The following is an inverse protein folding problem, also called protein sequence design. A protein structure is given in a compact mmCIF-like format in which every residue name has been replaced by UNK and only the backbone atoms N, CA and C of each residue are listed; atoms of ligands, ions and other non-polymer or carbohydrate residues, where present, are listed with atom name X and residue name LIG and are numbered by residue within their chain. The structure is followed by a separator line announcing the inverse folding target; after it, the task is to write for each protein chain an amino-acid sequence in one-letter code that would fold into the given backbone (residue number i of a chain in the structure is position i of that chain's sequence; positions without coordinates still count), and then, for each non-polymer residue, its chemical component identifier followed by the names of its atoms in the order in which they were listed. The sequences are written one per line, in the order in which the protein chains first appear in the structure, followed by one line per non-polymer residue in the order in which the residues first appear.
data_IF_232134186262
#
_entry.id   IF_232134186262
#
_cell.length_a   1.000
_cell.length_b   1.000
_cell.length_c   1.000
_cell.angle_alpha   90.00
_cell.angle_beta   90.00
_cell.angle_gamma   90.00
#
_symmetry.space_group_name_H-M   'P 1'
#
loop_
_entity.id
_entity.type
_entity.pdbx_description
1 polymer ?
#
# COMPACT_ATOMS: atom_id res chain seq x y z
N UNK A 1 12.09 -45.91 -1.70
CA UNK A 1 12.97 -44.59 -1.96
C UNK A 1 12.14 -43.59 -3.36
N UNK A 2 11.45 -44.36 -4.30
CA UNK A 2 11.49 -43.49 -5.61
C UNK A 2 10.42 -42.64 -5.49
N UNK A 3 9.36 -42.74 -4.87
CA UNK A 3 7.64 -42.07 -4.75
C UNK A 3 8.06 -40.55 -3.96
N UNK A 4 8.70 -40.06 -2.94
CA UNK A 4 9.03 -38.97 -2.67
C UNK A 4 10.05 -37.92 -4.13
N UNK A 5 10.62 -38.90 -5.06
CA UNK A 5 11.00 -37.66 -6.25
C UNK A 5 9.64 -37.06 -7.21
N UNK A 6 9.09 -38.14 -7.88
CA UNK A 6 8.00 -38.08 -8.45
C UNK A 6 6.73 -37.02 -7.91
N UNK A 7 6.53 -37.18 -6.69
CA UNK A 7 5.65 -36.43 -5.86
C UNK A 7 6.26 -34.68 -5.80
N UNK A 8 7.68 -34.53 -5.63
CA UNK A 8 8.44 -33.68 -5.63
C UNK A 8 8.10 -32.46 -6.87
N UNK A 9 8.55 -33.30 -8.07
CA UNK A 9 7.90 -32.69 -9.13
C UNK A 9 7.26 -32.29 -9.58
N UNK A 10 6.22 -32.89 -9.52
CA UNK A 10 4.35 -32.94 -9.28
C UNK A 10 4.49 -31.29 -8.72
N UNK A 11 4.78 -31.28 -7.67
CA UNK A 11 4.41 -30.20 -6.40
C UNK A 11 5.22 -28.95 -6.87
N UNK A 12 6.43 -29.15 -7.25
CA UNK A 12 7.43 -27.60 -7.88
C UNK A 12 6.29 -27.65 -9.36
N UNK A 13 5.98 -28.34 -10.06
CA UNK A 13 4.67 -27.89 -11.33
C UNK A 13 3.62 -27.20 -10.97
N UNK A 14 3.11 -27.59 -9.99
CA UNK A 14 1.77 -27.16 -9.14
C UNK A 14 2.21 -25.79 -8.56
N UNK A 15 3.20 -25.59 -7.78
CA UNK A 15 3.47 -24.39 -6.98
C UNK A 15 3.93 -23.32 -8.37
N UNK A 16 4.68 -23.86 -9.26
CA UNK A 16 4.94 -22.82 -10.45
C UNK A 16 3.90 -22.53 -11.24
N UNK A 17 2.69 -22.77 -11.66
CA UNK A 17 1.74 -22.75 -12.10
C UNK A 17 0.60 -22.05 -11.64
N UNK A 18 0.70 -22.03 -10.21
CA UNK A 18 -0.29 -21.33 -9.02
C UNK A 18 0.18 -19.96 -9.01
N UNK A 19 1.81 -19.72 -9.16
CA UNK A 19 2.47 -18.78 -9.14
C UNK A 19 2.02 -17.77 -10.32
N UNK A 20 1.93 -18.27 -10.76
CA UNK A 20 1.58 -17.93 -12.59
C UNK A 20 0.68 -17.58 -12.84
N UNK A 21 -0.65 -18.52 -11.78
CA UNK A 21 -1.79 -17.65 -12.18
C UNK A 21 -2.61 -16.92 -11.44
N UNK A 22 -1.39 -16.34 -10.06
CA UNK A 22 -1.77 -15.65 -9.08
C UNK A 22 -1.25 -13.80 -10.02
N UNK A 23 0.28 -14.29 -10.67
CA UNK A 23 0.71 -13.51 -11.33
C UNK A 23 -0.14 -12.72 -12.48
N UNK A 24 -1.46 -13.81 -12.86
CA UNK A 24 -1.80 -13.30 -14.56
C UNK A 24 -3.37 -12.65 -13.98
N UNK A 25 -3.69 -13.12 -12.71
CA UNK A 25 -4.98 -12.37 -12.15
C UNK A 25 -4.59 -10.47 -10.96
N UNK A 26 -3.13 -11.04 -10.99
CA UNK A 26 -2.91 -9.77 -10.39
C UNK A 26 -2.74 -8.72 -11.50
N UNK A 27 -1.98 -8.84 -12.53
CA UNK A 27 -1.70 -8.25 -14.06
C UNK A 27 -2.88 -7.67 -14.40
N UNK A 28 -4.04 -8.65 -14.34
CA UNK A 28 -4.86 -8.85 -15.25
C UNK A 28 -6.28 -7.30 -14.12
N UNK A 29 -6.10 -7.13 -12.87
CA UNK A 29 -6.86 -6.56 -11.99
C UNK A 29 -5.71 -5.12 -12.60
N UNK A 30 -4.62 -5.04 -12.43
CA UNK A 30 -3.83 -3.77 -12.90
C UNK A 30 -4.02 -3.44 -13.92
N UNK A 31 -3.99 -4.05 -14.77
CA UNK A 31 -3.89 -3.48 -16.32
C UNK A 31 -5.69 -2.77 -16.03
N UNK A 32 -6.44 -3.02 -15.26
CA UNK A 32 -7.74 -2.20 -15.34
C UNK A 32 -7.79 -1.09 -15.52
N UNK A 33 -8.07 -0.13 -16.22
CA UNK A 33 -8.07 1.36 -15.95
C UNK A 33 -9.44 1.66 -16.36
N UNK A 34 -10.17 2.66 -15.76
CA UNK A 34 -11.30 3.39 -16.29
C UNK A 34 -10.77 4.58 -17.24
N UNK A 35 -11.17 4.51 -18.43
CA UNK A 35 -11.06 5.37 -19.59
C UNK A 35 -11.57 6.36 -19.35
N UNK A 36 -12.15 7.63 -19.67
CA UNK A 36 -12.34 8.79 -19.44
C UNK A 36 -12.32 9.45 -20.82
N UNK A 37 -13.67 9.39 -21.52
CA UNK A 37 -13.02 10.40 -23.17
C UNK A 37 -12.85 11.14 -22.65
N UNK A 38 -11.84 12.59 -23.28
CA UNK A 38 -11.73 13.64 -23.38
C UNK A 38 -11.70 14.04 -24.60
N UNK A 39 -12.32 15.69 -25.09
CA UNK A 39 -12.05 15.72 -26.58
C UNK A 39 -11.47 17.65 -26.44
N UNK A 40 -10.38 17.46 -27.79
CA UNK A 40 -9.65 18.85 -27.49
C UNK A 40 -10.27 19.44 -28.66
N UNK A 41 -10.67 20.84 -28.11
CA UNK A 41 -10.95 21.84 -29.31
C UNK A 41 -9.37 22.13 -29.98
N UNK A 42 -9.48 21.61 -31.03
CA UNK A 42 -8.30 22.40 -32.10
C UNK A 42 -9.01 23.49 -32.85
N UNK A 43 -8.32 24.67 -32.58
CA UNK A 43 -8.26 26.04 -33.44
C UNK A 43 -7.96 25.60 -34.80
N UNK A 44 -9.08 25.31 -35.74
CA UNK A 44 -8.22 25.79 -37.46
C UNK A 44 -7.63 27.13 -37.72
N UNK A 45 -6.79 26.79 -38.00
CA UNK A 45 -6.14 28.23 -38.62
C UNK A 45 -5.69 27.15 -40.15
N UNK A 46 -6.58 28.20 -41.06
CA UNK A 46 -6.36 28.13 -42.56
C UNK A 46 -7.49 27.21 -42.96
N UNK A 47 -7.58 26.80 -44.19
CA UNK A 47 -7.80 26.24 -45.21
C UNK A 47 -7.74 25.02 -45.34
N UNK A 48 -7.36 24.26 -44.78
CA UNK A 48 -7.14 22.71 -44.61
C UNK A 48 -8.39 22.07 -43.86
N UNK A 49 -8.44 21.14 -44.17
CA UNK A 49 -9.71 20.25 -44.16
C UNK A 49 -10.03 19.68 -42.37
N UNK A 50 -10.81 20.06 -41.82
CA UNK A 50 -10.69 19.99 -40.45
C UNK A 50 -10.84 17.71 -40.37
N UNK A 51 -9.72 17.54 -40.05
CA UNK A 51 -9.44 15.76 -39.49
C UNK A 51 -10.15 16.04 -38.18
N UNK A 52 -11.16 15.20 -38.15
CA UNK A 52 -12.38 14.96 -36.76
C UNK A 52 -11.72 15.40 -35.61
N UNK A 53 -12.50 15.87 -34.72
CA UNK A 53 -12.14 15.95 -33.39
C UNK A 53 -11.72 14.83 -32.43
N UNK A 54 -10.37 15.27 -32.39
CA UNK A 54 -9.53 13.83 -31.42
C UNK A 54 -10.09 13.56 -30.50
N UNK A 55 -10.42 12.28 -30.14
CA UNK A 55 -10.94 11.92 -29.10
C UNK A 55 -9.69 11.15 -28.07
N UNK A 56 -9.45 11.77 -27.45
CA UNK A 56 -8.56 11.28 -26.19
C UNK A 56 -9.11 10.34 -25.02
N UNK A 57 -8.29 9.68 -23.95
CA UNK A 57 -9.01 9.21 -23.09
C UNK A 57 -7.97 9.35 -22.07
N UNK A 58 -8.40 9.76 -20.63
CA UNK A 58 -7.67 10.06 -19.37
C UNK A 58 -8.02 8.82 -18.23
N UNK A 59 -6.72 7.93 -18.43
CA UNK A 59 -6.87 6.75 -17.80
C UNK A 59 -6.51 7.13 -16.33
N UNK A 60 -7.94 6.50 -15.66
CA UNK A 60 -8.05 6.32 -13.96
C UNK A 60 -7.70 4.99 -14.14
N UNK A 61 -6.97 5.13 -13.10
CA UNK A 61 -5.97 3.34 -12.84
C UNK A 61 -7.06 3.02 -11.17
N UNK A 62 -6.89 1.65 -11.36
CA UNK A 62 -7.77 1.50 -10.34
C UNK A 62 -6.88 1.41 -8.88
N UNK A 63 -5.85 1.26 -9.17
CA UNK A 63 -4.58 1.36 -8.08
C UNK A 63 -3.23 2.53 -8.37
N UNK A 64 -3.92 3.95 -8.49
CA UNK A 64 -2.89 4.97 -7.93
C UNK A 64 -1.89 4.61 -7.45
N UNK A 65 -1.90 3.92 -6.16
CA UNK A 65 -0.75 3.78 -5.41
C UNK A 65 0.01 2.57 -5.21
N UNK A 66 -0.11 2.15 -6.26
CA UNK A 66 0.72 1.09 -7.12
C UNK A 66 1.26 0.00 -6.03
N UNK A 67 2.34 -0.12 -5.24
CA UNK A 67 3.10 -1.15 -4.23
C UNK A 67 3.70 -0.22 -3.12
N UNK A 68 3.39 1.10 -3.21
CA UNK A 68 4.00 1.68 -2.32
C UNK A 68 3.19 1.77 -0.56
N UNK A 69 1.92 1.48 -1.03
CA UNK A 69 1.29 1.40 0.85
C UNK A 69 1.67 -0.13 1.60
N UNK A 70 1.70 -1.12 0.82
CA UNK A 70 2.37 -2.44 1.15
C UNK A 70 3.66 -2.23 1.39
N UNK A 71 4.59 -1.63 0.82
CA UNK A 71 5.66 -1.40 1.61
C UNK A 71 6.13 -0.49 2.69
N UNK A 72 5.02 0.32 3.06
CA UNK A 72 4.53 1.13 4.04
C UNK A 72 4.08 0.85 5.19
N UNK A 73 3.07 -0.55 4.81
CA UNK A 73 2.73 -1.45 5.71
C UNK A 73 4.06 -2.49 6.34
N UNK A 74 4.46 -2.84 5.55
CA UNK A 74 5.28 -4.10 5.91
C UNK A 74 7.09 -3.15 6.83
N UNK A 75 7.26 -2.16 6.07
CA UNK A 75 8.32 -1.34 6.83
C UNK A 75 7.90 -1.02 8.29
N UNK A 76 6.61 -0.59 8.25
CA UNK A 76 5.87 0.17 9.81
C UNK A 76 5.90 -1.42 10.50
N UNK A 77 5.18 -2.36 10.38
CA UNK A 77 5.48 -3.81 11.13
C UNK A 77 7.10 -4.30 11.46
N UNK A 78 8.01 -4.33 10.25
CA UNK A 78 9.13 -4.17 10.79
C UNK A 78 9.74 -3.60 11.79
N UNK A 79 9.83 -2.54 11.55
CA UNK A 79 9.77 -1.26 12.63
C UNK A 79 9.76 -2.16 13.94
N UNK A 80 8.21 -1.96 14.24
CA UNK A 80 7.42 -2.08 15.47
C UNK A 80 8.06 -3.60 16.54
N UNK A 81 8.65 -4.59 15.18
CA UNK A 81 9.15 -5.58 15.32
C UNK A 81 10.09 -5.69 15.78
N UNK A 82 11.38 -5.02 15.55
CA UNK A 82 12.61 -4.83 15.42
C UNK A 82 12.89 -4.01 17.31
N UNK A 83 12.05 -2.83 17.33
CA UNK A 83 11.85 -2.58 18.61
C UNK A 83 11.83 -3.24 19.94
N UNK A 84 10.59 -3.79 19.28
CA UNK A 84 9.58 -5.19 20.50
C UNK A 84 10.75 -6.25 20.72
N UNK A 85 11.76 -6.46 19.77
CA UNK A 85 12.90 -7.40 19.70
C UNK A 85 14.10 -7.35 20.78
N UNK A 86 14.34 -5.89 20.53
CA UNK A 86 14.89 -4.80 21.36
C UNK A 86 14.66 -4.85 22.62
N UNK A 87 13.59 -4.64 23.18
CA UNK A 87 12.63 -4.64 24.25
C UNK A 87 12.81 -5.84 24.96
N UNK A 88 12.69 -7.00 24.18
CA UNK A 88 12.36 -8.08 24.96
C UNK A 88 13.95 -8.93 25.40
N UNK A 89 15.05 -8.37 25.05
CA UNK A 89 16.16 -8.25 25.36
C UNK A 89 16.83 -7.85 26.57
N UNK A 90 16.07 -6.97 27.28
CA UNK A 90 16.21 -6.29 28.45
C UNK A 90 16.89 -7.09 29.62
N UNK A 91 17.90 -7.03 29.75
CA UNK A 91 17.94 -7.88 31.34
C UNK A 91 17.61 -7.45 32.22
N UNK A 92 16.76 -8.22 32.89
CA UNK A 92 16.29 -7.87 34.00
C UNK A 92 17.02 -8.48 35.28
N UNK A 93 17.86 -7.28 36.02
CA UNK A 93 18.48 -7.38 37.06
C UNK A 93 17.94 -8.19 38.69
N UNK A 94 18.01 -9.14 38.93
CA UNK A 94 17.99 -10.41 40.05
C UNK A 94 17.86 -9.16 41.16
N UNK A 95 16.55 -8.85 41.94
CA UNK A 95 16.98 -8.30 43.19
C UNK A 95 17.80 -9.22 43.88
N UNK A 96 19.43 -8.65 43.94
CA UNK A 96 20.20 -8.84 45.10
C UNK A 96 19.80 -8.05 46.45
N UNK A 97 19.61 -8.19 47.53
CA UNK A 97 19.65 -7.50 48.67
C UNK A 97 20.63 -6.58 48.93
N UNK A 98 21.54 -5.82 48.41
CA UNK A 98 22.06 -4.88 48.29
C UNK A 98 21.89 -3.71 47.58
N UNK A 99 20.95 -3.74 46.73
CA UNK A 99 20.65 -2.84 45.53
C UNK A 99 18.29 -2.61 45.49
N UNK A 100 17.95 -2.79 47.22
CA UNK A 100 16.52 -2.34 47.26
C UNK A 100 16.34 -0.94 47.61
N UNK A 101 17.14 0.32 47.15
CA UNK A 101 16.98 1.72 46.91
C UNK A 101 16.17 2.09 46.01
N UNK A 102 15.23 3.05 46.70
CA UNK A 102 14.24 3.74 45.27
C UNK A 102 14.40 3.78 43.93
N UNK A 103 15.66 4.10 43.90
CA UNK A 103 16.25 3.80 42.54
C UNK A 103 16.69 2.66 41.77
N UNK A 104 16.74 1.52 42.75
CA UNK A 104 17.01 0.49 42.30
C UNK A 104 15.66 -0.80 41.93
N UNK A 105 14.70 -0.28 43.05
CA UNK A 105 13.50 -0.65 42.92
C UNK A 105 12.38 -0.15 41.72
N UNK A 106 12.76 0.91 41.07
CA UNK A 106 12.03 1.62 40.21
C UNK A 106 12.98 1.06 39.17
N UNK A 107 14.34 0.77 38.54
CA UNK A 107 14.86 0.36 37.77
C UNK A 107 14.34 -1.12 37.38
N UNK A 108 14.08 -2.02 38.14
CA UNK A 108 13.61 -3.36 38.81
C UNK A 108 12.09 -3.46 38.02
N UNK A 109 11.37 -2.70 38.26
CA UNK A 109 9.78 -2.58 37.38
C UNK A 109 10.01 -1.74 36.52
N UNK A 110 10.75 -0.94 35.52
CA UNK A 110 10.75 -0.25 34.36
C UNK A 110 11.44 -1.31 33.86
N UNK A 111 12.79 -2.37 33.72
CA UNK A 111 12.90 -3.42 32.98
C UNK A 111 12.30 -4.22 32.75
N UNK A 112 11.71 -4.66 34.12
CA UNK A 112 10.55 -5.39 33.85
C UNK A 112 9.71 -5.27 32.82
N UNK A 113 8.76 -4.16 32.85
CA UNK A 113 7.84 -3.64 31.96
C UNK A 113 8.08 -3.53 31.18
N UNK A 114 9.23 -3.23 30.49
CA UNK A 114 9.68 -2.86 29.03
C UNK A 114 10.22 -4.47 28.62
N UNK A 115 10.63 -5.57 29.42
CA UNK A 115 10.81 -6.81 29.07
C UNK A 115 9.53 -7.10 28.29
N UNK A 116 8.61 -7.60 29.41
CA UNK A 116 7.20 -8.09 29.79
C UNK A 116 6.64 -7.31 28.38
N UNK A 117 6.56 -5.59 27.77
CA UNK A 117 5.99 -5.01 26.47
C UNK A 117 6.59 -5.74 25.73
N UNK A 118 7.95 -5.85 25.26
CA UNK A 118 8.88 -6.50 24.28
C UNK A 118 8.39 -8.13 23.78
N UNK A 119 8.22 -8.64 25.19
CA UNK A 119 8.07 -10.51 24.94
C UNK A 119 6.88 -10.11 24.27
N UNK A 120 5.43 -9.46 24.93
CA UNK A 120 4.10 -9.48 23.93
C UNK A 120 4.26 -8.90 22.86
N UNK A 121 4.67 -7.86 22.72
CA UNK A 121 5.25 -7.11 21.21
C UNK A 121 5.87 -8.44 19.84
N UNK A 122 6.96 -8.94 20.50
CA UNK A 122 7.22 -10.48 19.31
C UNK A 122 6.19 -11.77 19.80
N UNK A 123 5.20 -11.61 20.48
CA UNK A 123 4.26 -12.39 20.17
C UNK A 123 3.49 -11.95 19.22
N UNK A 124 2.87 -11.07 19.40
CA UNK A 124 1.96 -10.76 18.90
C UNK A 124 2.55 -10.04 17.29
N UNK A 125 3.20 -9.59 17.06
CA UNK A 125 3.68 -9.22 15.98
C UNK A 125 5.41 -9.82 15.00
N UNK A 126 5.29 -11.59 15.70
CA UNK A 126 6.12 -12.31 15.03
C UNK A 126 4.95 -13.03 13.78
N UNK A 127 5.94 -12.97 12.63
CA UNK A 127 5.25 -13.92 11.24
C UNK A 127 4.82 -14.76 11.76
N UNK A 128 3.50 -15.15 11.51
CA UNK A 128 2.84 -16.84 11.50
C UNK A 128 1.75 -16.43 12.42
N UNK A 129 1.32 -15.14 13.10
CA UNK A 129 0.59 -15.34 14.09
C UNK A 129 -0.90 -14.44 13.04
N UNK A 130 -1.99 -14.73 13.75
CA UNK A 130 -3.16 -14.05 12.82
C UNK A 130 -3.27 -12.75 13.13
N UNK A 131 -2.69 -12.77 14.16
CA UNK A 131 -2.77 -11.21 14.89
C UNK A 131 -1.87 -10.38 14.07
N UNK A 132 -0.51 -10.27 13.53
CA UNK A 132 0.09 -9.56 12.81
C UNK A 132 -0.72 -9.38 11.18
N UNK A 133 -1.34 -10.78 10.93
CA UNK A 133 -2.38 -10.77 9.71
C UNK A 133 -3.15 -9.75 9.66
N UNK A 134 -3.84 -10.01 10.35
CA UNK A 134 -4.96 -8.46 10.56
C UNK A 134 -4.97 -7.18 10.41
N UNK A 135 -3.70 -6.68 11.45
CA UNK A 135 -3.23 -5.86 11.64
C UNK A 135 -2.52 -5.31 10.25
N UNK A 136 -1.57 -5.80 9.48
CA UNK A 136 -0.77 -6.02 8.24
C UNK A 136 -1.97 -5.39 7.16
N UNK A 137 -2.86 -6.66 7.15
CA UNK A 137 -4.16 -5.82 6.57
C UNK A 137 -4.71 -4.62 6.16
N UNK A 138 -4.68 -4.77 7.41
CA UNK A 138 -5.86 -3.32 7.89
C UNK A 138 -4.33 -1.89 7.80
N UNK A 139 -3.80 -1.92 7.93
CA UNK A 139 -2.64 -1.42 7.27
C UNK A 139 -2.30 -0.77 6.10
N UNK A 140 -2.12 -1.70 5.26
CA UNK A 140 -2.61 -1.70 4.14
C UNK A 140 -3.20 -0.91 3.73
N UNK A 141 -5.04 -1.36 3.08
CA UNK A 141 -6.02 -0.74 3.14
C UNK A 141 -5.97 0.35 3.78
N UNK A 142 -5.46 1.18 5.15
CA UNK A 142 -5.22 2.25 5.85
C UNK A 142 -4.31 3.07 4.96
N UNK A 143 -3.20 2.78 4.53
CA UNK A 143 -2.32 2.90 3.62
C UNK A 143 -2.48 3.36 2.28
N UNK A 144 -3.43 2.78 1.95
CA UNK A 144 -4.42 2.36 0.45
C UNK A 144 -4.24 3.96 0.20
N UNK A 145 -5.74 4.26 1.16
CA UNK A 145 -6.91 5.34 0.88
C UNK A 145 -6.12 6.30 1.26
N UNK A 146 -5.24 6.33 2.30
CA UNK A 146 -4.15 7.62 2.66
C UNK A 146 -3.38 8.27 1.92
N UNK A 147 -2.39 7.01 0.87
CA UNK A 147 -1.76 7.63 -0.29
C UNK A 147 -2.36 8.15 -1.40
N UNK A 148 -3.26 7.59 -1.89
CA UNK A 148 -4.43 7.75 -2.70
C UNK A 148 -4.97 9.10 -2.64
N UNK A 149 -5.10 9.50 -1.73
CA UNK A 149 -6.28 10.87 -1.44
C UNK A 149 -4.98 11.87 -1.60
N UNK A 150 -3.61 11.65 -0.52
CA UNK A 150 -2.34 12.91 -0.66
C UNK A 150 -2.03 13.06 -2.36
N UNK A 151 -1.97 11.58 -3.03
CA UNK A 151 -1.10 11.97 -4.01
C UNK A 151 -2.53 12.40 -5.14
N UNK A 152 -3.33 12.04 -5.26
CA UNK A 152 -4.58 12.16 -6.20
C UNK A 152 -4.85 13.84 -6.23
N UNK A 153 -4.85 14.46 -6.84
CA UNK A 153 -4.87 15.95 -7.34
C UNK A 153 -5.89 16.55 -8.36
N UNK A 154 -7.50 16.28 -8.24
CA UNK A 154 -8.80 16.22 -8.83
C UNK A 154 -8.71 17.19 -9.81
N UNK A 155 -8.17 18.59 -8.42
CA UNK A 155 -8.39 20.26 -9.20
C UNK A 155 -7.47 20.49 -10.14
N UNK A 156 -5.92 19.72 -9.82
CA UNK A 156 -4.89 20.12 -10.54
C UNK A 156 -4.92 19.40 -12.54
N UNK A 157 -5.17 18.43 -12.18
CA UNK A 157 -5.86 17.62 -13.19
C UNK A 157 -6.84 18.10 -14.45
N UNK A 158 -7.71 18.55 -13.84
CA UNK A 158 -8.86 19.40 -13.97
C UNK A 158 -8.66 20.70 -15.25
N UNK A 159 -7.89 21.68 -13.79
CA UNK A 159 -7.20 22.91 -14.62
C UNK A 159 -5.89 22.32 -15.76
N UNK A 160 -5.26 21.74 -15.74
CA UNK A 160 -4.39 21.40 -16.88
C UNK A 160 -5.21 20.90 -18.15
N UNK A 161 -6.31 20.39 -18.06
CA UNK A 161 -7.23 19.81 -18.91
C UNK A 161 -7.91 20.77 -19.72
N UNK A 162 -8.16 21.77 -19.25
CA UNK A 162 -8.82 22.85 -19.05
C UNK A 162 -7.58 24.06 -20.33
N UNK A 163 -6.90 24.02 -19.74
CA UNK A 163 -5.31 24.78 -19.74
C UNK A 163 -5.10 24.14 -21.67
N UNK A 164 -5.25 22.77 -21.62
CA UNK A 164 -4.24 21.80 -22.86
C UNK A 164 -6.01 22.34 -23.69
N UNK A 165 -6.72 22.95 -23.54
CA UNK A 165 -8.19 23.08 -24.52
C UNK A 165 -9.22 21.99 -24.90
N UNK A 166 -8.94 20.52 -23.15
CA UNK A 166 -9.49 19.57 -23.51
C UNK A 166 -10.76 19.69 -22.74
N UNK A 167 -11.35 18.89 -22.57
CA UNK A 167 -12.89 18.92 -22.06
C UNK A 167 -13.84 17.79 -22.33
N UNK A 168 -14.22 17.10 -20.84
CA UNK A 168 -15.48 15.97 -20.67
C UNK A 168 -16.44 16.30 -21.72
N UNK A 169 -16.88 15.77 -22.56
CA UNK A 169 -18.13 15.79 -23.28
C UNK A 169 -19.66 15.79 -21.85
N UNK A 170 -20.03 16.86 -22.02
CA UNK A 170 -21.34 16.87 -21.14
C UNK A 170 -20.54 17.93 -19.81
N UNK A 171 -19.57 17.85 -19.47
CA UNK A 171 -19.45 18.61 -18.29
C UNK A 171 -18.43 20.01 -18.41
N UNK A 172 -18.63 20.58 -17.40
CA UNK A 172 -18.70 22.30 -17.83
C UNK A 172 -16.44 22.46 -17.48
N UNK A 173 -15.64 23.26 -18.20
CA UNK A 173 -14.53 22.72 -17.79
C UNK A 173 -13.78 23.28 -16.54
N UNK A 174 -13.44 23.10 -15.40
CA UNK A 174 -12.80 23.57 -14.35
C UNK A 174 -13.01 22.61 -13.02
N UNK A 175 -13.84 23.52 -11.75
CA UNK A 175 -14.42 22.79 -11.07
C UNK A 175 -15.30 21.85 -11.38
N UNK A 176 -15.88 21.86 -12.08
CA UNK A 176 -17.45 20.60 -12.29
C UNK A 176 -16.52 19.68 -12.90
N UNK A 177 -15.90 19.50 -13.80
CA UNK A 177 -14.74 18.45 -14.11
C UNK A 177 -13.94 18.01 -12.74
N UNK A 178 -13.35 18.72 -11.87
CA UNK A 178 -12.77 18.09 -10.84
C UNK A 178 -13.73 17.06 -10.10
N UNK A 179 -14.81 17.89 -9.42
CA UNK A 179 -15.78 17.51 -9.02
C UNK A 179 -16.23 16.09 -9.33
N UNK A 180 -16.42 15.88 -10.66
CA UNK A 180 -16.57 14.44 -11.39
C UNK A 180 -15.43 13.54 -11.88
N UNK A 181 -14.55 13.85 -11.37
CA UNK A 181 -12.81 12.90 -10.86
C UNK A 181 -12.67 12.58 -9.69
N UNK A 182 -13.37 13.40 -8.60
CA UNK A 182 -13.53 12.99 -7.37
C UNK A 182 -14.75 12.09 -6.61
N UNK A 183 -15.41 11.97 -8.05
CA UNK A 183 -16.53 11.10 -7.60
C UNK A 183 -16.08 9.58 -8.29
#
# INVERSE_FOLDING_TARGET
ATTQGGAMWLLLVVLFLLVLAVIFVIVFIERGQRRITIQYARRQQGRMMTVGNQTNHLPLKLNMSGVIPAIFGSAFLSFVYTISTGLSKVNVPELTDADTGLWGSFSYYVSLTLNKLGFYGVKYFSIGQPAYMILFAALIIFFCFFYTALQFNSKETAENLKRNGGFIPGIRPGIHTSQYLDR
#
